data_IF_524573921030
#
_entry.id   IF_524573921030
#
_cell.length_a   1.000
_cell.length_b   1.000
_cell.length_c   1.000
_cell.angle_alpha   90.00
_cell.angle_beta   90.00
_cell.angle_gamma   90.00
#
_symmetry.space_group_name_H-M   'P 1'
#
loop_
_entity.id
_entity.type
_entity.pdbx_description
1 polymer ?
#
# COMPACT_ATOMS: atom_id res chain seq x y z
N UNK A 1 -18.46 10.14 7.14
CA UNK A 1 -16.57 10.99 7.43
C UNK A 1 -16.41 11.34 8.94
N UNK A 2 -15.14 11.28 9.17
CA UNK A 2 -14.93 11.94 10.54
C UNK A 2 -14.74 12.99 10.61
N UNK A 3 -15.72 13.80 11.85
CA UNK A 3 -15.51 15.17 12.29
C UNK A 3 -14.56 16.07 12.62
N UNK A 4 -13.25 15.64 12.89
CA UNK A 4 -12.47 15.80 13.41
C UNK A 4 -10.82 14.85 12.95
N UNK A 5 -10.06 15.41 12.73
CA UNK A 5 -9.25 15.16 11.95
C UNK A 5 -8.27 13.99 12.42
N UNK A 6 -8.28 14.37 14.38
CA UNK A 6 -7.58 13.69 15.23
C UNK A 6 -8.23 12.12 15.24
N UNK A 7 -9.46 12.07 14.53
CA UNK A 7 -10.11 10.38 14.47
C UNK A 7 -9.83 9.81 13.54
N UNK A 8 -8.88 10.64 12.45
CA UNK A 8 -7.64 9.57 11.77
C UNK A 8 -7.01 8.21 12.08
N UNK A 9 -7.31 7.07 11.79
CA UNK A 9 -5.77 5.85 11.87
C UNK A 9 -5.74 5.26 10.85
N UNK A 10 -4.57 4.39 11.21
CA UNK A 10 -4.30 3.64 10.27
C UNK A 10 -2.72 3.81 10.11
N UNK A 11 -2.23 2.39 9.48
CA UNK A 11 -0.77 2.20 9.10
C UNK A 11 -0.70 2.34 7.42
N UNK A 12 0.01 2.93 6.77
CA UNK A 12 0.02 2.54 5.16
C UNK A 12 1.06 2.70 5.05
N UNK A 13 2.23 1.61 4.10
CA UNK A 13 3.24 1.31 3.28
C UNK A 13 2.75 1.68 2.22
N UNK A 14 3.27 2.39 1.08
CA UNK A 14 3.65 2.67 -0.50
C UNK A 14 4.35 1.07 -0.68
N UNK A 15 3.34 0.75 -1.70
CA UNK A 15 3.87 -0.67 -2.19
C UNK A 15 4.60 -0.36 -4.02
N UNK A 16 5.50 -0.19 -3.74
CA UNK A 16 6.18 0.26 -5.10
C UNK A 16 6.74 -1.40 -6.35
N UNK A 17 6.36 -0.43 -6.95
CA UNK A 17 6.28 -1.71 -7.93
C UNK A 17 7.09 -1.30 -9.43
N UNK A 18 7.75 -2.21 -9.99
CA UNK A 18 8.19 -1.58 -11.03
C UNK A 18 8.22 -2.71 -12.19
N UNK A 19 7.40 -2.88 -13.29
CA UNK A 19 7.09 -3.85 -14.50
C UNK A 19 6.27 -4.94 -13.85
N UNK A 20 5.79 -4.88 -13.04
CA UNK A 20 5.00 -5.44 -12.46
C UNK A 20 5.12 -6.24 -11.39
N UNK A 21 6.66 -6.29 -10.60
CA UNK A 21 7.00 -6.64 -9.76
C UNK A 21 7.53 -5.93 -7.90
N UNK A 22 6.83 -6.25 -7.30
CA UNK A 22 7.05 -5.90 -5.98
C UNK A 22 8.55 -5.59 -5.61
N UNK A 23 8.65 -4.48 -4.75
CA UNK A 23 10.19 -4.10 -4.48
C UNK A 23 10.41 -5.02 -3.30
N UNK A 24 11.59 -5.36 -2.80
CA UNK A 24 11.69 -5.87 -1.58
C UNK A 24 11.51 -5.03 -0.68
N UNK A 25 12.07 -4.10 -0.41
CA UNK A 25 12.13 -3.31 0.30
C UNK A 25 10.40 -2.67 1.32
N UNK A 26 9.36 -3.08 0.45
CA UNK A 26 8.27 -2.92 0.36
C UNK A 26 7.90 -4.32 1.33
N UNK A 27 8.00 -4.90 0.94
CA UNK A 27 8.00 -6.20 2.16
C UNK A 27 8.67 -5.97 3.38
N UNK A 28 9.92 -5.89 3.28
CA UNK A 28 10.16 -5.35 4.62
C UNK A 28 9.03 -4.28 5.55
N UNK A 29 9.28 -3.40 5.07
CA UNK A 29 7.93 -1.93 5.30
C UNK A 29 6.82 -2.97 5.29
N UNK A 30 5.98 -3.78 4.89
CA UNK A 30 4.90 -4.55 5.87
C UNK A 30 5.10 -5.16 6.72
N UNK A 31 6.25 -5.77 7.33
CA UNK A 31 6.67 -6.40 7.92
C UNK A 31 6.44 -5.74 8.91
N UNK A 32 7.56 -4.62 9.24
CA UNK A 32 7.67 -3.47 10.36
C UNK A 32 6.03 -2.52 10.28
N UNK A 33 5.34 -2.38 9.25
CA UNK A 33 3.93 -1.58 9.42
C UNK A 33 3.33 -2.70 9.97
N UNK A 34 3.04 -4.11 10.18
CA UNK A 34 1.88 -4.67 10.92
C UNK A 34 2.40 -4.79 12.25
N UNK A 35 4.02 -4.91 12.58
CA UNK A 35 4.40 -4.47 14.05
C UNK A 35 3.57 -2.97 14.89
N UNK A 36 3.93 -2.37 13.92
CA UNK A 36 3.35 -0.88 14.32
C UNK A 36 2.52 -0.73 14.43
N UNK A 37 1.32 -1.43 13.36
CA UNK A 37 -0.21 -1.56 13.32
C UNK A 37 -0.87 -1.98 14.88
N UNK A 38 -0.36 -2.99 14.95
CA UNK A 38 -0.62 -4.30 16.13
C UNK A 38 -0.45 -3.59 17.17
N UNK A 39 0.72 -2.57 17.17
CA UNK A 39 1.11 -1.88 18.90
C UNK A 39 0.12 -0.76 18.91
N UNK A 40 -0.72 -0.13 17.91
CA UNK A 40 -1.35 0.84 17.98
C UNK A 40 -2.86 0.32 18.10
N UNK A 41 -3.26 -1.20 17.43
CA UNK A 41 -4.57 -1.16 17.78
C UNK A 41 -5.46 -0.72 16.50
N UNK A 42 -4.71 -0.72 14.98
CA UNK A 42 -5.01 0.01 13.85
C UNK A 42 -4.98 -0.56 12.42
N UNK A 43 -5.63 -0.89 11.98
CA UNK A 43 -5.53 -1.64 10.38
C UNK A 43 -4.08 -1.00 9.75
N UNK A 44 -3.42 -1.86 9.32
CA UNK A 44 -2.52 -1.97 8.13
C UNK A 44 -3.22 -2.03 6.75
N UNK A 45 -2.98 -1.00 5.62
CA UNK A 45 -3.19 -0.86 4.30
C UNK A 45 -1.50 -1.02 3.07
N UNK A 46 -1.88 -1.97 1.92
CA UNK A 46 -1.31 -1.15 1.25
C UNK A 46 -1.73 -0.15 0.22
N UNK A 47 -0.29 0.21 -0.33
CA UNK A 47 -1.34 1.30 -1.46
C UNK A 47 -0.32 1.16 -2.71
N UNK A 48 -1.26 0.56 -3.81
CA UNK A 48 -0.53 -0.07 -5.02
C UNK A 48 -0.85 0.23 -6.41
N UNK A 49 0.15 1.16 -6.79
CA UNK A 49 -0.05 1.77 -8.08
C UNK A 49 0.41 1.50 -9.22
N UNK A 50 -0.12 1.56 -10.44
CA UNK A 50 0.37 0.87 -11.47
C UNK A 50 -0.13 0.75 -12.74
N UNK A 51 -0.22 -0.24 -13.60
CA UNK A 51 -0.72 -0.50 -14.91
C UNK A 51 -0.73 -2.28 -15.16
N UNK A 52 -1.89 -3.00 -14.96
CA UNK A 52 -1.96 -4.25 -14.81
C UNK A 52 -1.14 -5.09 -13.71
N UNK A 53 -1.64 -4.46 -12.46
CA UNK A 53 -0.85 -4.84 -11.57
C UNK A 53 -1.69 -5.41 -10.08
N UNK A 54 -2.84 -5.44 -10.89
CA UNK A 54 -4.41 -6.25 -9.69
C UNK A 54 -3.74 -7.30 -9.11
N UNK A 55 -3.20 -8.58 -9.89
CA UNK A 55 -2.75 -9.49 -9.09
C UNK A 55 -1.58 -9.29 -8.09
N UNK A 56 -1.09 -8.31 -8.06
CA UNK A 56 -0.63 -8.22 -6.95
C UNK A 56 -0.67 -7.69 -5.73
N UNK A 57 -2.02 -7.50 -5.42
CA UNK A 57 -2.59 -7.23 -4.39
C UNK A 57 -2.93 -8.16 -3.27
N UNK A 58 -2.86 -9.68 -4.25
CA UNK A 58 -3.09 -10.74 -2.87
C UNK A 58 -1.57 -10.92 -2.28
N UNK A 59 -0.58 -10.78 -2.80
CA UNK A 59 0.83 -10.97 -2.54
C UNK A 59 0.95 -9.37 -1.34
N UNK A 60 0.30 -8.50 -1.48
CA UNK A 60 0.88 -7.84 0.01
C UNK A 60 -0.35 -8.08 0.77
N UNK A 61 -1.69 -8.67 0.58
CA UNK A 61 -2.60 -9.41 1.86
C UNK A 61 -1.40 -10.27 2.47
N UNK A 62 -1.20 -11.13 1.99
CA UNK A 62 -0.63 -12.53 2.22
C UNK A 62 0.76 -12.08 3.27
N UNK A 63 1.42 -10.67 2.77
CA UNK A 63 2.50 -10.54 3.56
C UNK A 63 1.48 -9.21 4.75
N UNK A 64 0.87 -9.24 5.22
CA UNK A 64 0.07 -8.94 6.79
C UNK A 64 -0.84 -7.54 6.23
N UNK A 65 -1.00 -6.98 5.10
CA UNK A 65 -1.97 -5.82 4.95
C UNK A 65 -3.16 -6.68 5.17
N UNK A 66 -4.31 -5.76 5.87
CA UNK A 66 -5.41 -5.58 6.29
C UNK A 66 -6.35 -5.49 4.79
N UNK A 67 -6.10 -4.24 3.86
CA UNK A 67 -6.69 -3.53 2.97
C UNK A 67 -5.18 -3.38 1.95
N UNK A 68 -5.90 -3.31 0.74
CA UNK A 68 -4.97 -2.94 -0.85
C UNK A 68 -5.68 -2.09 -1.26
N UNK A 69 -5.47 -0.58 -1.48
CA UNK A 69 -5.89 0.63 -1.89
C UNK A 69 -5.26 0.58 -3.65
N UNK A 70 -5.86 0.31 -4.58
CA UNK A 70 -5.36 -0.24 -5.68
C UNK A 70 -6.01 0.48 -6.25
N UNK A 71 -4.89 1.71 -7.79
CA UNK A 71 -5.45 2.08 -8.63
C UNK A 71 -4.40 1.67 -10.03
N UNK A 72 -5.26 0.70 -10.84
CA UNK A 72 -4.97 0.30 -11.88
C UNK A 72 -5.10 0.99 -13.67
N UNK A 73 -4.35 1.97 -13.84
CA UNK A 73 -4.51 2.65 -14.95
C UNK A 73 -3.25 3.17 -15.85
N UNK A 74 -3.37 2.99 -16.85
CA UNK A 74 -2.15 2.97 -18.25
C UNK A 74 -1.38 4.23 -17.86
N UNK A 75 -1.56 5.19 -17.16
CA UNK A 75 -1.14 6.57 -17.05
C UNK A 75 0.09 6.07 -16.18
N UNK A 76 -0.14 5.34 -15.07
CA UNK A 76 0.61 4.60 -13.94
C UNK A 76 1.52 3.63 -14.56
N UNK A 77 1.64 2.96 -15.97
CA UNK A 77 2.70 2.41 -16.25
C UNK A 77 4.00 2.56 -16.15
N UNK A 78 4.48 3.78 -16.05
CA UNK A 78 5.82 3.91 -15.27
C UNK A 78 5.81 5.13 -14.49
N UNK A 79 6.63 5.14 -13.45
CA UNK A 79 6.36 6.23 -12.02
C UNK A 79 6.81 7.68 -12.59
N UNK A 80 5.96 8.67 -12.49
CA UNK A 80 6.41 9.73 -12.33
C UNK A 80 5.96 10.09 -11.24
N UNK A 81 6.72 11.24 -10.53
CA UNK A 81 6.55 12.35 -9.57
C UNK A 81 4.83 12.77 -9.30
N UNK A 82 4.34 13.38 -10.71
CA UNK A 82 2.80 14.14 -10.25
C UNK A 82 2.05 12.93 -10.95
N UNK A 83 1.91 12.04 -11.15
CA UNK A 83 1.17 10.44 -11.23
C UNK A 83 1.08 10.01 -10.10
N UNK A 84 1.87 9.87 -8.73
CA UNK A 84 1.82 9.03 -7.86
C UNK A 84 1.92 10.21 -6.35
N UNK A 85 1.52 11.46 -6.72
CA UNK A 85 1.36 12.50 -5.83
C UNK A 85 -0.08 12.25 -5.51
#
# INVERSE_FOLDING_TARGET
MPSNLDEYRGVAVFIEQSRGKIASAAFELLGEGRKLADKLGVPLSGILLGNEIRPLSAEIIARGADAVYLTDDPQLKNYTTDGYL
#
